data_IF_535305483627
#
_entry.id   IF_535305483627
#
_cell.length_a   1.000
_cell.length_b   1.000
_cell.length_c   1.000
_cell.angle_alpha   90.00
_cell.angle_beta   90.00
_cell.angle_gamma   90.00
#
_symmetry.space_group_name_H-M   'P 1'
#
loop_
_entity.id
_entity.type
_entity.pdbx_description
1 polymer ?
#
# COMPACT_ATOMS: atom_id res chain seq x y z
N UNK A 1 4.78 3.00 8.95
CA UNK A 1 4.79 2.28 7.38
C UNK A 1 3.26 2.20 7.47
N UNK A 2 2.79 3.27 6.15
CA UNK A 2 1.77 3.44 6.25
C UNK A 2 0.87 2.00 5.21
N UNK A 3 -0.46 1.51 5.30
CA UNK A 3 -0.80 0.68 4.45
C UNK A 3 -2.26 1.73 3.59
N UNK A 4 -2.32 1.55 2.73
CA UNK A 4 -3.56 1.13 2.42
C UNK A 4 -4.52 0.16 2.92
N UNK A 5 -5.87 0.66 3.09
CA UNK A 5 -6.60 -0.08 4.07
C UNK A 5 -8.22 -0.48 3.58
N UNK A 6 -9.19 -1.25 3.45
CA UNK A 6 -10.33 -0.83 3.74
C UNK A 6 -10.94 -1.96 4.59
N UNK A 7 -12.02 -1.13 5.11
CA UNK A 7 -12.95 -1.77 6.14
C UNK A 7 -13.87 -3.18 5.31
N UNK A 8 -13.92 -4.25 6.06
CA UNK A 8 -14.52 -5.57 5.58
C UNK A 8 -15.19 -5.87 6.99
N UNK A 9 -17.14 -5.26 6.51
CA UNK A 9 -17.59 -5.62 7.64
C UNK A 9 -17.90 -7.25 7.86
N UNK A 10 -17.56 -7.75 9.14
CA UNK A 10 -18.09 -8.77 9.52
C UNK A 10 -19.51 -9.22 9.70
N UNK A 11 -19.98 -10.22 9.96
CA UNK A 11 -21.73 -10.71 10.54
C UNK A 11 -21.81 -10.27 11.57
N UNK A 12 -20.95 -10.28 13.03
CA UNK A 12 -21.21 -10.15 14.20
C UNK A 12 -21.19 -8.60 14.52
N UNK A 13 -21.19 -7.60 13.68
CA UNK A 13 -21.12 -6.14 13.54
C UNK A 13 -20.02 -5.77 13.66
N UNK A 14 -18.44 -6.78 14.09
CA UNK A 14 -17.72 -5.83 13.91
C UNK A 14 -16.83 -5.59 12.44
N UNK A 15 -16.02 -4.87 12.60
CA UNK A 15 -14.96 -4.55 11.23
C UNK A 15 -14.14 -5.04 11.12
N UNK A 16 -12.97 -5.64 10.09
CA UNK A 16 -11.50 -6.09 9.99
C UNK A 16 -11.40 -5.00 8.97
N UNK A 17 -9.95 -5.27 8.83
CA UNK A 17 -9.15 -4.42 7.82
C UNK A 17 -8.49 -5.05 6.84
N UNK A 18 -8.58 -5.10 5.87
CA UNK A 18 -7.74 -5.67 4.58
C UNK A 18 -6.71 -4.79 3.69
N UNK A 19 -5.46 -4.79 3.92
CA UNK A 19 -4.07 -4.59 3.43
C UNK A 19 -4.44 -4.63 2.01
N UNK A 20 -4.30 -3.58 0.88
CA UNK A 20 -4.28 -3.27 -0.31
C UNK A 20 -2.57 -2.98 -0.36
N UNK A 21 -1.99 -4.63 -0.84
CA UNK A 21 -0.58 -4.61 -1.27
C UNK A 21 0.08 -4.82 -2.13
N UNK A 22 -0.43 -5.82 -2.97
CA UNK A 22 -0.07 -6.34 -4.27
C UNK A 22 -0.97 -6.16 -5.60
N UNK A 23 -2.49 -5.88 -5.46
CA UNK A 23 -3.50 -5.88 -6.57
C UNK A 23 -3.56 -4.71 -7.10
N UNK A 24 -3.14 -3.44 -6.57
CA UNK A 24 -3.27 -2.23 -7.07
C UNK A 24 -2.06 -2.13 -8.36
N UNK A 25 -1.19 -2.98 -8.38
CA UNK A 25 0.13 -2.98 -9.26
C UNK A 25 -0.21 -3.83 -10.56
N UNK A 26 -1.90 -4.66 -9.89
CA UNK A 26 -2.44 -5.31 -11.45
C UNK A 26 -3.13 -4.27 -12.50
N UNK A 27 -2.93 -5.02 -14.17
CA UNK A 27 -3.41 -4.30 -15.15
C UNK A 27 -5.45 -3.74 -15.08
N UNK A 28 -5.42 -2.63 -14.98
CA UNK A 28 -7.04 -2.52 -15.34
C UNK A 28 -7.57 -2.09 -13.45
N UNK A 29 -6.90 -1.83 -13.00
CA UNK A 29 -7.22 -0.77 -11.59
C UNK A 29 -6.85 0.53 -11.57
N UNK A 30 -7.70 1.30 -11.25
CA UNK A 30 -6.99 3.20 -10.97
C UNK A 30 -7.28 3.52 -9.34
N UNK A 31 -6.74 4.13 -8.73
CA UNK A 31 -6.73 4.82 -7.39
C UNK A 31 -7.73 6.66 -7.86
N UNK A 32 -9.12 6.63 -7.12
CA UNK A 32 -9.18 8.16 -7.68
C UNK A 32 -9.71 8.66 -6.30
N UNK A 33 -9.79 9.85 -6.34
CA UNK A 33 -10.40 10.64 -4.98
C UNK A 33 -11.84 11.31 -5.34
N UNK A 34 -12.53 11.35 -4.34
CA UNK A 34 -13.76 12.18 -4.53
C UNK A 34 -14.61 12.57 -5.69
N UNK A 35 -13.12 13.23 -5.89
CA UNK A 35 -13.17 14.60 -7.29
C UNK A 35 -13.28 13.57 -8.72
N UNK A 36 -13.08 12.00 -8.47
CA UNK A 36 -12.96 11.41 -9.54
C UNK A 36 -11.35 11.11 -10.13
N UNK A 37 -10.79 12.10 -9.94
CA UNK A 37 -8.81 11.96 -10.09
C UNK A 37 -8.15 11.25 -9.88
N UNK A 38 -7.32 10.71 -10.28
CA UNK A 38 -5.97 9.44 -9.92
C UNK A 38 -5.29 10.93 -9.35
N UNK A 39 -4.16 10.25 -8.20
CA UNK A 39 -3.36 10.99 -7.18
C UNK A 39 -2.33 10.40 -7.35
N UNK A 40 -1.84 9.46 -7.93
CA UNK A 40 -0.38 8.90 -7.43
C UNK A 40 -0.64 7.59 -8.67
N UNK A 41 0.71 6.92 -8.71
CA UNK A 41 0.92 5.67 -9.69
C UNK A 41 0.90 4.42 -8.25
N UNK A 42 -0.63 3.72 -8.87
CA UNK A 42 -0.69 2.40 -7.93
C UNK A 42 0.16 1.25 -7.82
N UNK A 43 1.13 1.48 -9.08
CA UNK A 43 1.78 0.15 -8.89
C UNK A 43 3.30 0.79 -7.50
N UNK A 44 3.43 1.47 -7.26
CA UNK A 44 4.36 2.19 -6.42
C UNK A 44 3.93 1.48 -4.86
N UNK A 45 5.35 1.24 -3.94
CA UNK A 45 5.17 1.02 -2.91
C UNK A 45 3.43 1.28 -1.59
N UNK A 46 3.23 0.42 -0.70
CA UNK A 46 1.78 0.74 -0.03
C UNK A 46 2.24 1.94 0.72
N UNK A 47 3.59 2.40 0.90
CA UNK A 47 3.18 3.50 1.88
C UNK A 47 3.51 4.69 1.12
N UNK A 48 3.83 4.78 -0.03
CA UNK A 48 4.14 5.73 -1.27
C UNK A 48 2.64 5.96 -1.74
N UNK A 49 1.94 5.22 -1.93
CA UNK A 49 0.35 5.48 -2.08
C UNK A 49 -0.90 5.70 -1.06
N UNK A 50 -0.33 5.57 -0.27
CA UNK A 50 -1.02 6.14 1.28
C UNK A 50 -0.71 8.03 1.41
N UNK A 51 1.05 7.80 1.59
CA UNK A 51 1.40 9.46 1.67
C UNK A 51 0.79 10.13 0.66
N UNK A 52 1.04 9.82 -0.94
CA UNK A 52 0.41 10.61 -1.83
C UNK A 52 -1.47 10.95 -1.44
N UNK A 53 -2.12 9.78 -0.96
CA UNK A 53 -3.16 10.44 -0.70
C UNK A 53 -3.48 10.86 0.76
N UNK A 54 -2.61 11.16 1.56
CA UNK A 54 -2.17 12.03 2.79
C UNK A 54 -2.17 13.61 1.98
N UNK A 55 -1.43 13.45 1.15
CA UNK A 55 -0.89 14.72 0.39
C UNK A 55 -1.81 15.85 -0.47
N UNK A 56 -2.81 14.84 -1.27
CA UNK A 56 -3.95 15.34 -1.77
C UNK A 56 -5.20 15.25 -1.21
N UNK A 57 -5.08 15.01 -0.16
CA UNK A 57 -6.34 15.45 1.22
C UNK A 57 -6.50 16.71 1.40
N UNK A 58 -6.94 17.88 1.91
CA UNK A 58 -7.38 18.92 2.05
C UNK A 58 -6.95 18.69 3.85
N UNK A 59 -6.85 19.76 4.41
CA UNK A 59 -6.71 19.39 6.05
C UNK A 59 -8.02 19.82 6.21
N UNK A 60 -8.00 18.96 7.22
CA UNK A 60 -9.55 18.36 8.22
C UNK A 60 -10.49 17.63 7.60
N UNK A 61 -10.37 17.04 6.55
CA UNK A 61 -11.01 16.19 5.53
C UNK A 61 -10.32 14.59 5.55
N UNK A 62 -11.30 13.64 5.77
CA UNK A 62 -11.05 12.45 6.13
C UNK A 62 -10.06 12.28 4.67
N UNK A 63 -9.43 11.59 4.78
CA UNK A 63 -8.06 10.68 3.74
C UNK A 63 -9.23 9.17 3.17
N UNK A 64 -9.41 9.46 1.83
CA UNK A 64 -10.20 8.46 1.38
C UNK A 64 -10.36 8.21 -0.47
N UNK A 65 -9.49 7.24 -0.64
CA UNK A 65 -9.78 7.33 -2.11
C UNK A 65 -10.37 5.77 -2.46
N UNK A 66 -10.87 5.35 -4.01
CA UNK A 66 -11.67 4.23 -4.24
C UNK A 66 -10.34 3.71 -5.36
N UNK A 67 -10.70 2.25 -4.96
CA UNK A 67 -9.89 1.17 -6.24
C UNK A 67 -10.94 0.91 -7.26
N UNK A 68 -10.75 1.84 -8.39
CA UNK A 68 -12.23 1.17 -9.46
C UNK A 68 -11.72 0.17 -10.71
N UNK A 69 -12.06 -0.44 -10.99
CA UNK A 69 -11.91 -1.35 -12.13
C UNK A 69 -13.21 -1.89 -12.69
N UNK A 70 -13.05 -2.85 -13.61
CA UNK A 70 -13.89 -3.35 -14.90
C UNK A 70 -14.15 -5.05 -14.35
N UNK A 71 -15.09 -5.81 -14.76
CA UNK A 71 -15.33 -7.10 -14.37
C UNK A 71 -14.25 -7.83 -15.09
N UNK A 72 -13.57 -7.76 -16.04
CA UNK A 72 -12.03 -8.15 -16.20
C UNK A 72 -11.37 -8.64 -15.12
N UNK A 73 -10.84 -7.30 -14.92
CA UNK A 73 -10.28 -7.16 -13.24
C UNK A 73 -10.29 -8.14 -12.50
N UNK A 74 -11.38 -7.83 -11.94
CA UNK A 74 -12.07 -8.29 -10.80
C UNK A 74 -12.35 -9.61 -11.02
N UNK A 75 -12.76 -10.12 -11.95
CA UNK A 75 -12.42 -11.57 -11.93
C UNK A 75 -11.24 -12.98 -11.96
N UNK A 76 -10.33 -11.73 -12.97
CA UNK A 76 -8.51 -12.24 -12.79
C UNK A 76 -8.11 -11.88 -11.57
N UNK A 77 -8.12 -10.93 -10.46
CA UNK A 77 -7.35 -10.66 -9.11
C UNK A 77 -8.17 -10.43 -7.95
N UNK A 78 -9.44 -10.46 -8.19
CA UNK A 78 -10.49 -10.01 -7.62
C UNK A 78 -10.08 -8.93 -6.86
N UNK A 79 -10.28 -8.16 -5.84
CA UNK A 79 -10.37 -6.60 -4.93
C UNK A 79 -10.19 -6.35 -3.43
N UNK A 80 -9.31 -5.61 -2.83
CA UNK A 80 -8.96 -6.38 -1.48
C UNK A 80 -9.64 -7.67 -1.02
N UNK A 81 -11.06 -7.62 0.04
CA UNK A 81 -11.07 -8.85 0.34
C UNK A 81 -11.53 -9.68 -0.41
N UNK A 82 -12.27 -8.98 -1.60
CA UNK A 82 -13.39 -9.89 -2.89
C UNK A 82 -12.38 -10.44 -4.02
N UNK A 83 -12.11 -12.15 -3.48
CA UNK A 83 -11.33 -12.97 -4.25
C UNK A 83 -11.96 -13.02 -5.67
N UNK A 84 -10.87 -13.43 -6.70
CA UNK A 84 -11.06 -13.81 -8.08
C UNK A 84 -12.06 -15.01 -8.11
N UNK A 85 -12.59 -15.09 -9.43
CA UNK A 85 -13.45 -15.91 -10.01
C UNK A 85 -12.88 -17.43 -9.74
N UNK A 86 -13.75 -18.44 -9.88
CA UNK A 86 -14.92 -18.60 -9.78
C UNK A 86 -16.30 -18.29 -8.15
N UNK A 87 -15.14 -17.50 -7.37
CA UNK A 87 -15.79 -16.87 -6.00
C UNK A 87 -16.93 -16.30 -6.05
N UNK A 88 -18.15 -16.50 -5.42
CA UNK A 88 -19.03 -15.82 -5.16
C UNK A 88 -18.87 -13.90 -5.00
N UNK A 89 -19.72 -13.20 -5.58
CA UNK A 89 -19.22 -11.54 -4.71
C UNK A 89 -20.45 -11.00 -4.12
N UNK A 90 -21.77 -11.87 -4.08
CA UNK A 90 -22.76 -11.56 -3.48
C UNK A 90 -22.51 -10.87 -2.13
N UNK A 91 -22.19 -11.45 -1.12
CA UNK A 91 -21.79 -10.84 0.12
C UNK A 91 -21.36 -9.73 0.16
N UNK A 92 -20.34 -9.35 -0.62
CA UNK A 92 -19.61 -8.09 -0.36
C UNK A 92 -20.56 -7.33 -1.30
N UNK A 93 -21.22 -7.55 -2.12
CA UNK A 93 -22.48 -6.53 -2.53
C UNK A 93 -23.29 -6.16 -1.64
N UNK A 94 -24.14 -7.27 -0.68
CA UNK A 94 -25.05 -6.97 0.13
C UNK A 94 -24.61 -6.23 1.25
N UNK A 95 -23.35 -6.20 1.57
CA UNK A 95 -22.40 -6.15 3.02
C UNK A 95 -22.47 -4.23 2.33
N UNK A 96 -22.06 -3.88 1.34
CA UNK A 96 -21.66 -3.09 0.88
C UNK A 96 -20.17 -2.14 0.78
N UNK A 97 -19.62 -3.25 1.11
CA UNK A 97 -18.17 -3.52 0.71
C UNK A 97 -17.56 -3.44 -0.63
N UNK A 98 -18.03 -3.68 -1.73
CA UNK A 98 -17.93 -4.05 -2.75
C UNK A 98 -18.98 -2.87 -3.35
N UNK A 99 -18.42 -1.99 -4.32
CA UNK A 99 -19.60 -1.12 -4.93
C UNK A 99 -19.51 -2.08 -6.70
N UNK A 100 -20.64 -1.63 -7.05
CA UNK A 100 -21.24 -2.09 -8.10
C UNK A 100 -21.94 -0.98 -9.28
N UNK A 101 -21.34 -0.89 -9.98
CA UNK A 101 -22.35 0.03 -11.22
C UNK A 101 -22.34 -0.77 -12.61
N UNK A 102 -23.58 -0.51 -13.19
CA UNK A 102 -23.61 -0.86 -15.04
C UNK A 102 -22.62 0.29 -15.62
N UNK A 103 -22.84 1.03 -15.54
CA UNK A 103 -21.75 2.59 -15.99
C UNK A 103 -20.90 2.89 -15.16
N UNK A 104 -19.83 3.75 -15.51
CA UNK A 104 -18.99 4.90 -14.43
C UNK A 104 -20.05 5.49 -13.38
N UNK A 105 -20.93 5.98 -14.58
CA UNK A 105 -21.50 7.34 -13.74
C UNK A 105 -22.47 6.65 -12.14
N UNK A 106 -23.07 5.11 -12.73
CA UNK A 106 -23.86 4.54 -11.39
C UNK A 106 -22.61 3.87 -10.29
N UNK A 107 -21.61 3.83 -10.64
CA UNK A 107 -20.34 3.69 -9.82
C UNK A 107 -20.13 4.73 -8.93
N UNK A 108 -19.78 6.28 -10.00
CA UNK A 108 -19.47 7.00 -8.91
C UNK A 108 -20.30 7.54 -7.88
N UNK A 109 -21.78 7.49 -8.31
CA UNK A 109 -22.75 8.08 -7.53
C UNK A 109 -23.00 6.51 -6.19
N UNK A 110 -22.72 5.74 -6.39
CA UNK A 110 -23.11 4.93 -5.26
C UNK A 110 -21.95 4.61 -4.56
N UNK A 111 -20.59 5.46 -4.90
CA UNK A 111 -19.33 5.55 -4.32
C UNK A 111 -18.72 7.43 -3.20
N UNK A 112 -19.90 8.17 -4.04
CA UNK A 112 -20.02 9.53 -3.70
C UNK A 112 -18.79 10.45 -4.29
N UNK A 113 -18.19 9.44 -5.33
CA UNK A 113 -17.30 10.61 -6.57
C UNK A 113 -18.12 11.10 -7.62
N UNK A 114 -17.37 12.28 -7.80
CA UNK A 114 -17.80 13.06 -9.13
C UNK A 114 -17.89 12.05 -10.16
N UNK A 115 -19.19 12.04 -10.61
CA UNK A 115 -19.65 10.91 -11.88
C UNK A 115 -18.95 11.44 -13.24
N UNK A 116 -18.41 13.28 -13.30
CA UNK A 116 -18.28 13.52 -14.61
C UNK A 116 -16.45 13.77 -14.51
N UNK A 117 -16.01 13.38 -13.05
CA UNK A 117 -14.63 13.34 -12.85
C UNK A 117 -14.17 11.95 -13.15
N UNK A 118 -15.17 11.20 -12.89
CA UNK A 118 -14.50 9.54 -12.89
C UNK A 118 -14.57 9.22 -14.46
N UNK A 119 -15.57 9.65 -15.03
CA UNK A 119 -15.64 9.61 -16.57
C UNK A 119 -14.25 10.10 -17.58
N UNK A 120 -13.98 11.47 -17.26
CA UNK A 120 -12.82 12.17 -17.76
C UNK A 120 -11.54 11.10 -17.52
N UNK A 121 -11.15 11.05 -16.47
CA UNK A 121 -10.20 10.29 -15.43
C UNK A 121 -10.03 8.55 -16.36
N UNK A 122 -11.36 8.00 -16.39
CA UNK A 122 -11.50 6.64 -16.94
C UNK A 122 -10.88 7.09 -18.69
N UNK A 123 -11.58 7.80 -19.42
CA UNK A 123 -11.54 8.33 -20.89
C UNK A 123 -9.94 8.53 -21.39
N UNK A 124 -9.68 9.00 -20.43
CA UNK A 124 -7.96 9.46 -20.90
C UNK A 124 -7.27 8.58 -20.21
N UNK A 125 -7.45 7.75 -19.35
CA UNK A 125 -6.59 6.80 -19.11
C UNK A 125 -6.82 5.32 -19.80
N UNK A 126 -7.81 4.99 -20.41
CA UNK A 126 -8.29 4.28 -21.30
C UNK A 126 -7.28 4.56 -22.76
N UNK A 127 -7.22 5.81 -23.14
CA UNK A 127 -6.83 6.40 -24.64
C UNK A 127 -5.33 5.58 -24.74
N UNK A 128 -4.64 5.86 -23.32
CA UNK A 128 -3.24 5.75 -23.09
C UNK A 128 -3.18 3.90 -22.75
N UNK A 129 -3.58 3.63 -21.74
CA UNK A 129 -3.63 2.32 -21.52
C UNK A 129 -3.72 1.16 -22.39
N UNK A 130 -4.22 1.49 -23.85
CA UNK A 130 -4.26 0.29 -24.76
C UNK A 130 -3.11 0.08 -25.96
N UNK A 131 -2.16 1.12 -25.08
CA UNK A 131 -1.03 1.51 -25.82
C UNK A 131 -0.13 0.62 -24.51
N UNK A 132 -0.24 0.51 -23.33
CA UNK A 132 0.35 -0.27 -21.99
C UNK A 132 0.98 1.05 -21.68
N UNK A 133 0.52 2.67 -21.92
CA UNK A 133 1.34 3.47 -21.56
C UNK A 133 0.20 4.21 -20.14
N UNK A 134 1.01 4.85 -19.25
CA UNK A 134 0.50 5.92 -18.29
C UNK A 134 1.24 7.21 -18.03
N UNK A 135 1.09 7.67 -19.33
CA UNK A 135 1.87 9.31 -19.05
C UNK A 135 1.97 10.25 -17.78
N UNK A 136 0.70 10.11 -17.04
CA UNK A 136 0.42 10.78 -15.77
C UNK A 136 0.95 10.22 -14.78
N UNK A 137 1.52 8.80 -14.72
CA UNK A 137 2.14 8.74 -13.26
C UNK A 137 3.14 7.88 -13.85
N UNK A 138 3.93 7.32 -14.66
CA UNK A 138 4.56 6.34 -15.42
C UNK A 138 4.23 4.37 -14.98
N UNK A 139 3.15 4.77 -14.59
CA UNK A 139 2.99 3.22 -14.05
C UNK A 139 3.42 2.03 -14.99
N UNK A 140 4.61 1.14 -14.66
CA UNK A 140 4.95 0.26 -15.07
C UNK A 140 6.09 0.38 -15.90
N UNK A 141 6.64 1.89 -15.49
CA UNK A 141 8.25 2.60 -15.94
C UNK A 141 9.09 1.83 -14.84
N UNK A 142 8.79 1.49 -13.81
CA UNK A 142 10.16 0.72 -12.98
C UNK A 142 10.20 -0.49 -13.36
N UNK A 143 11.34 -1.01 -12.84
CA UNK A 143 11.33 -2.60 -12.62
C UNK A 143 10.53 -3.45 -11.61
N UNK A 144 10.39 -2.12 -10.14
CA UNK A 144 9.32 -2.26 -8.91
C UNK A 144 8.10 -2.27 -9.33
N UNK A 145 8.13 -1.31 -10.10
CA UNK A 145 6.15 -1.81 -10.92
C UNK A 145 6.18 -2.73 -11.31
N UNK A 146 6.58 -3.36 -12.53
CA UNK A 146 6.54 -3.75 -13.29
C UNK A 146 6.59 -5.62 -12.67
N UNK A 147 7.27 -5.36 -11.56
CA UNK A 147 7.49 -7.14 -10.52
C UNK A 147 5.55 -6.53 -9.95
N UNK A 148 5.18 -6.09 -9.10
CA UNK A 148 3.81 -5.60 -8.58
C UNK A 148 2.89 -6.09 -10.01
N UNK A 149 3.14 -5.79 -11.17
CA UNK A 149 2.24 -6.27 -12.27
C UNK A 149 2.00 -7.65 -12.61
N UNK A 150 1.18 -7.97 -13.57
CA UNK A 150 0.94 -9.13 -14.17
C UNK A 150 2.05 -9.70 -15.04
N UNK A 151 2.62 -11.19 -15.09
CA UNK A 151 3.93 -11.37 -16.51
C UNK A 151 2.85 -11.84 -17.40
N UNK A 152 2.15 -12.43 -16.83
CA UNK A 152 1.00 -13.19 -18.07
C UNK A 152 -0.26 -12.58 -18.23
N UNK A 153 0.20 -10.78 -18.51
CA UNK A 153 -0.80 -10.42 -18.45
C UNK A 153 -0.70 -10.03 -20.29
N UNK A 154 -1.57 -10.29 -21.38
CA UNK A 154 -1.10 -10.09 -22.76
C UNK A 154 -0.19 -9.23 -23.70
N UNK A 155 -1.21 -7.91 -22.66
CA UNK A 155 -0.49 -6.24 -23.12
C UNK A 155 0.88 -5.80 -22.84
N UNK A 156 1.66 -4.91 -23.59
CA UNK A 156 2.81 -4.31 -23.53
C UNK A 156 3.30 -3.63 -22.75
N UNK A 157 2.31 -3.59 -21.13
CA UNK A 157 2.38 -3.12 -20.09
C UNK A 157 1.83 -3.96 -19.09
N UNK A 158 2.57 -4.68 -17.97
CA UNK A 158 1.81 -5.68 -16.92
C UNK A 158 0.76 -4.85 -15.49
N UNK A 159 1.58 -3.86 -15.66
CA UNK A 159 0.88 -3.02 -14.96
C UNK A 159 -0.52 -2.16 -15.71
N UNK A 160 -0.68 -2.03 -16.95
CA UNK A 160 -1.49 -1.25 -17.34
C UNK A 160 -2.19 -1.93 -18.51
N UNK A 161 -4.10 -1.46 -18.57
CA UNK A 161 -4.52 -2.03 -19.27
C UNK A 161 -5.85 -1.19 -18.69
N UNK A 162 -6.66 -1.07 -20.21
CA UNK A 162 -7.90 -0.38 -19.86
C UNK A 162 -9.37 -1.13 -19.16
N UNK A 163 -9.89 0.21 -18.43
CA UNK A 163 -10.93 0.26 -17.69
C UNK A 163 -12.41 0.28 -18.47
N UNK A 164 -13.25 -0.98 -19.31
CA UNK A 164 -13.98 -0.19 -20.40
C UNK A 164 -15.35 -1.83 -20.45
N UNK A 165 -14.88 -2.88 -19.34
CA UNK A 165 -16.15 -3.88 -19.85
C UNK A 165 -17.00 -4.19 -18.49
N UNK A 166 -17.47 -3.35 -18.30
CA UNK A 166 -18.66 -3.44 -17.41
C UNK A 166 -19.37 -4.68 -17.11
N UNK A 167 -20.38 -4.90 -15.75
CA UNK A 167 -20.12 -4.26 -14.65
C UNK A 167 -18.84 -3.42 -13.98
N UNK A 168 -18.69 -2.22 -14.04
CA UNK A 168 -17.95 -1.70 -12.91
C UNK A 168 -18.02 -2.00 -11.29
N UNK A 169 -16.79 -1.69 -11.30
CA UNK A 169 -16.69 -2.10 -9.09
C UNK A 169 -15.88 -1.45 -8.33
N UNK A 170 -15.76 -1.21 -7.20
CA UNK A 170 -15.04 -0.41 -6.03
C UNK A 170 -15.16 -0.22 -4.85
N UNK A 171 -13.92 0.10 -4.80
CA UNK A 171 -13.39 -0.66 -3.03
C UNK A 171 -13.26 0.72 -2.42
N UNK A 172 -13.95 0.95 -1.36
CA UNK A 172 -12.93 2.39 -0.49
C UNK A 172 -12.07 1.96 0.01
N UNK A 173 -10.56 2.58 0.16
CA UNK A 173 -9.48 2.78 0.56
C UNK A 173 -9.49 4.00 1.63
N UNK A 174 -8.36 3.51 2.73
CA UNK A 174 -8.43 4.69 3.65
C UNK A 174 -7.11 4.42 4.46
N UNK A 175 -6.07 5.45 4.79
CA UNK A 175 -4.96 4.94 5.72
C UNK A 175 -5.00 4.41 6.31
N UNK A 176 -4.22 3.26 5.99
CA UNK A 176 -3.75 2.13 7.56
C UNK A 176 -2.41 2.08 8.61
N UNK A 177 -1.95 1.11 8.88
CA UNK A 177 -0.70 1.42 9.41
C UNK A 177 0.17 -0.22 9.95
N UNK A 178 1.27 -0.17 9.25
CA UNK A 178 2.12 -1.59 9.45
C UNK A 178 3.02 -1.43 10.85
N UNK A 179 3.05 -0.23 10.95
CA UNK A 179 4.39 0.00 11.85
C UNK A 179 4.61 1.37 11.98
N UNK A 180 5.47 1.76 12.87
CA UNK A 180 5.46 3.30 13.15
C UNK A 180 7.22 3.48 12.41
N UNK A 181 8.01 4.55 12.30
CA UNK A 181 8.74 5.05 11.98
C UNK A 181 9.37 6.23 13.11
N UNK A 182 8.51 6.90 14.25
CA UNK A 182 9.41 6.95 14.80
C UNK A 182 9.18 6.06 16.08
N UNK A 183 9.99 6.57 17.40
CA UNK A 183 10.23 5.35 18.27
C UNK A 183 11.21 5.94 19.15
N UNK A 184 12.21 5.57 20.37
CA UNK A 184 12.94 5.57 20.69
C UNK A 184 14.33 5.80 20.09
N UNK A 185 15.02 6.80 20.35
CA UNK A 185 16.12 7.18 19.57
C UNK A 185 17.37 6.31 20.23
N UNK A 186 18.40 5.12 19.32
CA UNK A 186 19.59 4.28 19.98
C UNK A 186 20.53 4.66 19.56
N UNK A 187 21.63 4.10 19.73
CA UNK A 187 22.98 4.13 19.35
C UNK A 187 23.13 2.84 18.35
N UNK A 188 23.93 2.52 18.10
CA UNK A 188 24.18 1.37 16.55
C UNK A 188 24.75 0.09 18.05
N UNK A 189 24.47 -0.27 19.22
CA UNK A 189 24.59 -0.78 19.69
C UNK A 189 23.09 -1.30 20.09
N UNK A 190 22.21 -0.55 19.80
CA UNK A 190 20.59 -0.46 20.52
C UNK A 190 20.49 -0.10 21.31
N UNK A 191 21.11 0.84 22.31
CA UNK A 191 20.86 1.31 23.36
C UNK A 191 20.14 2.54 23.21
N UNK A 192 19.05 2.62 24.12
CA UNK A 192 18.22 3.59 24.31
C UNK A 192 18.91 4.59 24.87
N UNK A 193 19.15 6.33 23.86
CA UNK A 193 19.68 6.97 24.55
C UNK A 193 18.95 8.43 25.36
N UNK A 194 18.87 8.95 26.32
CA UNK A 194 18.59 9.88 27.00
C UNK A 194 18.52 11.26 26.65
N UNK A 195 17.80 12.61 27.19
CA UNK A 195 17.29 13.63 26.28
C UNK A 195 19.06 14.34 25.85
N UNK A 196 20.15 14.34 26.68
CA UNK A 196 21.53 14.47 26.75
C UNK A 196 21.83 13.62 25.53
N UNK A 197 21.45 12.57 24.94
CA UNK A 197 22.32 11.56 23.95
C UNK A 197 23.07 10.32 24.61
N UNK A 198 23.21 10.57 25.66
CA UNK A 198 24.32 9.64 26.58
C UNK A 198 22.96 7.89 26.37
N UNK A 199 23.52 6.62 26.86
CA UNK A 199 22.90 5.67 26.20
C UNK A 199 22.47 5.48 28.25
N UNK A 200 21.17 4.98 28.05
CA UNK A 200 20.58 4.56 29.49
C UNK A 200 20.59 3.37 29.65
N UNK A 201 21.45 2.95 30.94
CA UNK A 201 21.85 1.65 31.36
C UNK A 201 20.64 0.87 31.61
N UNK A 202 21.07 -0.39 30.85
CA UNK A 202 20.48 -1.25 30.64
C UNK A 202 19.16 -1.39 30.07
N UNK A 203 18.66 -0.35 28.62
CA UNK A 203 17.55 0.01 28.47
C UNK A 203 17.64 -0.29 26.54
N UNK A 204 17.03 -1.31 25.99
CA UNK A 204 17.40 -1.20 24.60
C UNK A 204 16.18 -1.60 23.78
N UNK A 205 16.03 -1.01 22.49
CA UNK A 205 15.09 -0.94 21.70
C UNK A 205 15.58 -1.36 20.21
N UNK A 206 14.00 -2.11 19.47
CA UNK A 206 14.56 -2.47 18.31
C UNK A 206 12.84 -2.76 17.34
N UNK A 207 13.04 -2.78 16.15
CA UNK A 207 12.30 -2.85 15.02
C UNK A 207 10.98 -1.65 15.60
N UNK A 208 9.99 -1.69 15.72
CA UNK A 208 8.72 -0.89 15.93
C UNK A 208 9.05 0.67 17.30
N UNK A 209 9.76 -0.03 18.04
CA UNK A 209 9.76 0.78 19.49
C UNK A 209 11.41 1.87 19.02
N UNK A 210 12.42 1.24 18.37
CA UNK A 210 12.89 1.96 17.75
C UNK A 210 12.85 2.98 16.82
N UNK A 211 13.49 4.46 17.01
CA UNK A 211 13.12 5.24 15.97
C UNK A 211 13.82 4.27 14.88
N UNK A 212 13.64 5.32 13.45
CA UNK A 212 14.00 4.01 12.23
C UNK A 212 15.17 4.20 11.74
N UNK A 213 15.70 3.81 11.70
CA UNK A 213 17.40 4.40 10.88
C UNK A 213 17.10 4.85 9.26
N UNK A 214 15.66 4.95 8.80
CA UNK A 214 15.43 5.33 7.64
C UNK A 214 15.18 6.44 7.57
N UNK A 215 14.59 6.99 8.71
CA UNK A 215 14.00 8.26 9.58
C UNK A 215 12.83 8.84 8.88
N UNK A 216 11.91 7.95 8.28
CA UNK A 216 10.26 7.86 7.82
C UNK A 216 10.20 7.39 6.27
N UNK A 217 10.96 7.12 5.94
CA UNK A 217 11.24 6.70 4.47
C UNK A 217 11.16 4.73 4.01
N UNK A 218 10.23 5.02 3.16
CA UNK A 218 10.00 3.30 3.43
C UNK A 218 10.40 3.06 1.34
N UNK A 219 11.99 2.32 1.58
CA UNK A 219 12.40 2.12 0.42
C UNK A 219 11.78 0.91 -0.01
N UNK A 220 11.67 0.16 0.62
CA UNK A 220 10.82 -1.61 0.02
C UNK A 220 10.57 -2.08 0.98
N UNK A 221 9.55 -3.49 0.65
CA UNK A 221 9.20 -4.06 1.50
C UNK A 221 10.60 -5.23 2.43
N UNK A 222 10.21 -5.24 3.89
CA UNK A 222 11.24 -5.64 4.76
C UNK A 222 11.66 -4.81 5.73
N UNK A 223 11.52 -3.66 5.49
CA UNK A 223 11.60 -2.30 6.48
C UNK A 223 11.03 -2.43 7.74
N UNK A 224 10.37 -3.00 7.88
CA UNK A 224 10.19 -3.34 9.51
C UNK A 224 10.76 -4.29 10.23
N UNK A 225 10.95 -5.35 9.93
CA UNK A 225 10.95 -6.98 10.26
C UNK A 225 13.01 -6.89 9.65
N UNK A 226 13.46 -6.15 8.96
CA UNK A 226 15.07 -5.88 8.58
C UNK A 226 15.35 -5.34 9.78
N UNK A 227 14.84 -3.81 10.57
CA UNK A 227 15.69 -2.85 11.48
C UNK A 227 15.15 -4.55 12.98
N UNK A 228 14.13 -4.51 12.82
CA UNK A 228 14.12 -5.58 14.41
C UNK A 228 14.70 -6.85 14.44
N UNK A 229 14.70 -7.61 13.62
CA UNK A 229 16.05 -8.41 13.80
C UNK A 229 17.42 -8.04 13.74
N UNK A 230 17.47 -7.15 12.75
CA UNK A 230 19.12 -6.55 12.85
C UNK A 230 19.47 -6.02 14.36
N UNK A 231 18.95 -5.22 14.67
CA UNK A 231 18.91 -4.64 16.23
C UNK A 231 18.60 -5.29 17.33
N UNK A 232 17.71 -6.21 16.66
CA UNK A 232 17.35 -7.30 17.78
C UNK A 232 18.69 -8.17 18.30
N UNK A 233 19.11 -8.79 17.12
CA UNK A 233 20.75 -9.18 17.33
C UNK A 233 21.71 -8.89 17.88
N UNK A 234 21.94 -7.51 17.58
CA UNK A 234 22.93 -6.31 18.19
C UNK A 234 22.80 -6.09 19.58
N UNK A 235 21.37 -5.71 19.98
CA UNK A 235 20.65 -6.01 21.61
C UNK A 235 21.28 -7.07 22.28
N UNK A 236 20.97 -8.40 21.74
CA UNK A 236 21.13 -9.54 22.00
C UNK A 236 22.89 -9.57 22.57
N UNK A 237 23.37 -9.67 21.13
CA UNK A 237 25.24 -9.90 21.69
C UNK A 237 25.77 -8.59 22.75
N UNK A 238 25.34 -7.46 22.73
CA UNK A 238 25.84 -6.39 23.50
C UNK A 238 25.24 -6.80 25.11
N UNK A 239 23.76 -7.27 25.38
CA UNK A 239 23.46 -7.27 26.59
C UNK A 239 24.31 -8.81 27.10
N UNK A 240 24.94 -9.52 26.03
CA UNK A 240 25.95 -10.85 26.28
C UNK A 240 27.09 -10.54 26.54
N UNK A 241 27.56 -9.46 26.42
CA UNK A 241 29.26 -8.99 26.01
C UNK A 241 29.72 -9.21 25.30
N UNK A 242 28.82 -10.16 24.71
CA UNK A 242 29.58 -10.66 23.01
C UNK A 242 30.33 -9.51 22.28
N UNK A 243 31.86 -10.30 21.93
CA UNK A 243 32.58 -9.33 21.16
C UNK A 243 31.92 -8.80 19.61
N UNK A 244 32.25 -7.16 19.24
CA UNK A 244 31.97 -7.23 17.50
C UNK A 244 32.86 -8.04 16.65
N UNK A 245 32.36 -8.44 15.36
CA UNK A 245 32.76 -8.96 14.62
C UNK A 245 34.21 -8.62 14.33
N UNK A 246 35.07 -7.52 14.10
CA UNK A 246 35.83 -7.01 14.05
C UNK A 246 36.76 -7.31 15.03
N UNK A 247 36.59 -7.32 16.43
CA UNK A 247 37.15 -7.70 17.49
C UNK A 247 37.35 -9.34 17.74
N UNK A 248 36.62 -10.15 17.16
CA UNK A 248 36.37 -11.50 17.31
C UNK A 248 37.38 -12.01 16.19
N UNK A 249 37.43 -11.38 15.36
CA UNK A 249 38.15 -11.47 13.74
C UNK A 249 40.21 -11.38 14.46
N UNK A 250 40.22 -10.31 15.05
CA UNK A 250 41.44 -9.62 16.17
C UNK A 250 42.13 -11.00 16.99
N UNK A 251 40.72 -11.39 17.54
CA UNK A 251 41.12 -12.47 18.67
C UNK A 251 41.57 -13.79 18.08
N UNK A 252 41.17 -14.14 16.62
CA UNK A 252 41.35 -15.49 16.14
C UNK A 252 42.42 -15.42 15.18
N UNK A 253 43.53 -14.16 15.37
CA UNK A 253 44.52 -14.43 13.98
C UNK A 253 45.58 -13.75 15.19
#
# INVERSE_FOLDING_TARGET
>A
AWAPVSRVPHGDGETGHFPHIIERGKPGVIGVLANGRRFVNEAHGYHDYVAALLEATPPGQPARSWLVCDRRFLRRYGLGYVRPAPLPIAAHLRSGYLKRGTSLDQLARSCGIDPSGLAATVAEYNRHAREGRDPEFGRGGTAFNRKQGDPAYPGPNPCVAPIERGPYYAVQVEPGCFGTFAGLKTDAQARVLDGGGQPIPGLYAAGADMASPFAGHYPSGGINLGPALTFGYIAGRHIAGALGYEQEQAQRG
#
